data_IF_510855479961
#
_entry.id   IF_510855479961
#
_cell.length_a   1.000
_cell.length_b   1.000
_cell.length_c   1.000
_cell.angle_alpha   90.00
_cell.angle_beta   90.00
_cell.angle_gamma   90.00
#
_symmetry.space_group_name_H-M   'P 1'
#
loop_
_entity.id
_entity.type
_entity.pdbx_description
1 polymer ?
#
# COMPACT_ATOMS: atom_id res chain seq x y z
N UNK A 1 1.91 -6.01 28.56
CA UNK A 1 2.74 -6.92 27.90
C UNK A 1 3.56 -6.60 26.88
N UNK A 2 5.24 -6.61 26.89
CA UNK A 2 6.35 -6.40 25.98
C UNK A 2 5.59 -6.74 24.73
N UNK A 3 5.95 -5.50 23.70
CA UNK A 3 5.77 -5.61 22.24
C UNK A 3 7.24 -6.32 22.28
N UNK A 4 7.15 -8.01 21.23
CA UNK A 4 8.08 -8.33 20.57
C UNK A 4 9.12 -7.31 19.88
N UNK A 5 10.06 -6.87 20.27
CA UNK A 5 10.96 -6.25 19.68
C UNK A 5 11.68 -7.46 18.66
N UNK A 6 11.67 -7.22 17.31
CA UNK A 6 12.81 -7.78 16.69
C UNK A 6 14.19 -7.88 16.70
N UNK A 7 15.40 -8.64 16.66
CA UNK A 7 16.38 -9.27 17.15
C UNK A 7 17.02 -7.98 15.99
N UNK A 8 18.40 -7.20 16.24
CA UNK A 8 18.88 -6.40 15.43
C UNK A 8 19.33 -7.35 14.15
N UNK A 9 18.71 -7.62 13.38
CA UNK A 9 18.79 -8.04 12.18
C UNK A 9 19.17 -6.84 11.01
N UNK A 10 20.13 -6.59 10.05
CA UNK A 10 20.46 -5.76 8.97
C UNK A 10 19.11 -5.76 8.02
N UNK A 11 18.72 -4.76 7.91
CA UNK A 11 17.48 -4.34 7.30
C UNK A 11 17.31 -4.83 5.87
N UNK A 12 18.85 -4.94 5.19
CA UNK A 12 18.86 -5.94 3.99
C UNK A 12 18.30 -7.51 3.97
N UNK A 13 18.48 -7.96 5.37
CA UNK A 13 18.14 -9.10 5.48
C UNK A 13 16.82 -9.08 5.59
N UNK A 14 16.23 -8.63 6.20
CA UNK A 14 15.01 -8.30 6.60
C UNK A 14 14.16 -7.88 5.44
N UNK A 15 14.41 -7.18 4.44
CA UNK A 15 13.96 -6.92 3.66
C UNK A 15 13.89 -7.92 2.77
N UNK A 16 15.13 -8.46 2.36
CA UNK A 16 15.14 -10.00 1.60
C UNK A 16 14.08 -10.87 2.13
N UNK A 17 13.66 -11.25 3.31
CA UNK A 17 12.63 -12.19 3.86
C UNK A 17 11.48 -11.76 3.68
N UNK A 18 11.37 -10.27 3.77
CA UNK A 18 9.57 -10.17 3.30
C UNK A 18 9.74 -9.76 2.45
N UNK A 19 10.35 -9.86 1.46
CA UNK A 19 10.14 -9.88 -0.39
C UNK A 19 10.13 -11.67 -0.67
N UNK A 20 10.85 -12.42 0.16
CA UNK A 20 10.24 -13.80 -0.62
C UNK A 20 9.57 -14.29 -0.10
N UNK A 21 8.72 -13.94 1.49
CA UNK A 21 7.29 -13.98 1.79
C UNK A 21 6.32 -13.15 1.49
N UNK A 22 6.28 -12.02 0.60
CA UNK A 22 5.59 -11.17 0.29
C UNK A 22 4.83 -11.67 -0.88
N UNK A 23 5.05 -12.50 -1.51
CA UNK A 23 4.71 -13.25 -3.05
C UNK A 23 3.17 -14.06 -2.60
N UNK A 24 3.40 -14.88 -1.31
CA UNK A 24 2.20 -15.89 -1.01
C UNK A 24 1.18 -15.24 0.12
N UNK A 25 1.62 -14.48 1.06
CA UNK A 25 0.89 -14.20 2.28
C UNK A 25 0.94 -13.27 3.14
N UNK A 26 0.07 -12.35 3.20
CA UNK A 26 0.15 -11.53 4.30
C UNK A 26 -0.17 -12.11 5.65
N UNK A 27 -0.28 -12.80 5.78
CA UNK A 27 -0.76 -13.56 7.48
C UNK A 27 0.69 -13.61 8.12
N UNK A 28 1.66 -13.73 7.01
CA UNK A 28 3.39 -14.32 7.72
C UNK A 28 3.80 -12.67 8.29
N UNK A 29 3.36 -11.54 7.28
CA UNK A 29 3.58 -10.07 7.04
C UNK A 29 3.47 -9.88 8.75
N UNK A 30 2.09 -10.48 9.11
CA UNK A 30 2.00 -9.96 10.70
C UNK A 30 2.38 -9.78 11.66
N UNK A 31 3.33 -10.94 11.61
CA UNK A 31 4.50 -10.66 12.56
C UNK A 31 5.54 -9.28 12.39
N UNK A 32 5.77 -9.01 11.28
CA UNK A 32 6.68 -8.03 10.94
C UNK A 32 5.95 -6.46 11.33
N UNK A 33 4.84 -6.40 10.97
CA UNK A 33 3.68 -5.56 11.63
C UNK A 33 3.44 -5.20 12.85
N UNK A 34 3.19 -6.53 13.29
CA UNK A 34 2.84 -6.24 14.66
C UNK A 34 4.20 -6.15 15.79
N UNK A 35 5.56 -6.17 15.10
CA UNK A 35 7.33 -5.50 15.37
C UNK A 35 7.01 -3.93 15.49
N UNK A 36 6.39 -3.50 15.17
CA UNK A 36 5.73 -1.79 15.32
C UNK A 36 6.45 -1.22 14.38
N UNK A 37 6.82 0.02 14.48
CA UNK A 37 6.74 0.98 13.53
C UNK A 37 7.80 0.82 11.92
N UNK A 38 9.34 0.21 13.12
CA UNK A 38 10.16 -0.48 11.81
C UNK A 38 9.55 -1.86 11.23
N UNK A 39 8.44 -2.65 11.21
CA UNK A 39 8.50 -3.96 10.98
C UNK A 39 7.65 -3.09 9.32
N UNK A 40 6.72 -2.05 9.97
CA UNK A 40 5.81 -1.61 9.05
C UNK A 40 6.55 -1.13 7.82
N UNK A 41 7.93 -0.01 8.19
CA UNK A 41 8.39 1.06 7.29
C UNK A 41 9.17 -0.40 6.81
N UNK A 42 9.64 -1.47 6.96
CA UNK A 42 10.12 -2.63 6.07
C UNK A 42 9.30 -3.37 4.87
N UNK A 43 7.89 -3.40 5.26
CA UNK A 43 7.23 -3.70 4.15
C UNK A 43 6.63 -2.55 3.04
N UNK A 44 6.33 -1.87 3.26
CA UNK A 44 6.55 -0.22 2.71
C UNK A 44 7.98 -0.34 1.59
N UNK A 45 8.98 -0.42 2.05
CA UNK A 45 10.45 0.10 1.39
C UNK A 45 10.59 -1.53 0.54
N UNK A 46 9.71 -2.86 0.84
CA UNK A 46 9.55 -4.00 0.06
C UNK A 46 9.01 -3.51 -1.08
N UNK A 47 8.07 -2.99 -1.11
CA UNK A 47 6.63 -2.89 -2.23
C UNK A 47 5.35 -4.07 -1.77
N UNK A 48 5.59 -4.21 -0.35
CA UNK A 48 4.19 -5.46 0.31
C UNK A 48 3.02 -4.18 -0.28
N UNK A 49 2.15 -4.75 -0.99
CA UNK A 49 0.99 -4.49 -1.87
C UNK A 49 -0.49 -3.45 -1.09
N UNK A 50 -0.37 -4.45 -0.10
CA UNK A 50 -1.06 -4.00 1.56
C UNK A 50 -0.49 -2.99 2.42
N UNK A 51 0.62 -2.85 2.88
CA UNK A 51 1.51 -2.26 3.31
C UNK A 51 1.04 -0.81 2.62
N UNK A 52 1.98 -0.59 1.71
CA UNK A 52 1.87 0.71 0.00
C UNK A 52 0.83 1.41 0.42
N UNK A 53 -0.62 0.23 0.58
CA UNK A 53 -2.09 1.23 0.44
C UNK A 53 -2.14 1.72 1.66
N UNK A 54 -2.02 1.12 2.58
CA UNK A 54 -2.30 2.08 4.07
C UNK A 54 -1.36 2.90 4.20
N UNK A 55 -0.34 2.84 4.00
CA UNK A 55 0.88 3.64 4.28
C UNK A 55 0.49 5.19 3.11
N UNK A 56 -0.03 4.95 1.86
CA UNK A 56 -0.65 6.08 0.86
C UNK A 56 -1.50 6.97 1.74
N UNK A 57 -2.84 6.45 1.75
CA UNK A 57 -3.65 6.70 2.79
C UNK A 57 -3.42 7.35 4.25
N UNK A 58 -2.30 6.78 5.22
CA UNK A 58 -1.68 7.83 6.22
C UNK A 58 -1.03 8.67 5.63
N UNK A 59 -0.24 8.81 4.46
CA UNK A 59 0.34 9.94 4.17
C UNK A 59 -0.78 10.86 3.49
N UNK A 60 -1.24 10.53 2.84
CA UNK A 60 -2.99 11.66 1.96
C UNK A 60 -3.15 12.47 3.04
N UNK A 61 -3.54 11.82 4.09
CA UNK A 61 -4.67 12.22 5.53
C UNK A 61 -3.38 13.41 6.58
N UNK A 62 -1.85 13.09 6.54
CA UNK A 62 -0.92 13.63 7.53
C UNK A 62 -0.17 14.42 7.32
N UNK A 63 -0.36 14.27 5.17
CA UNK A 63 1.26 15.04 4.68
C UNK A 63 0.46 15.91 3.83
N UNK A 64 -0.97 15.22 2.98
CA UNK A 64 -1.47 15.97 1.93
C UNK A 64 -1.98 14.93 0.58
N UNK A 65 -2.59 14.90 0.07
CA UNK A 65 -3.05 14.14 -1.21
C UNK A 65 -2.01 13.65 -2.06
N UNK A 66 -1.19 14.67 -2.61
CA UNK A 66 -0.19 14.25 -3.09
C UNK A 66 0.91 13.46 -3.07
N UNK A 67 1.21 13.50 -1.34
CA UNK A 67 1.97 12.61 -0.97
C UNK A 67 1.57 11.06 -0.59
N UNK A 68 0.45 10.87 -0.65
CA UNK A 68 -0.40 9.81 -0.91
C UNK A 68 -0.43 8.93 -2.24
N UNK A 69 -0.55 9.99 -3.12
CA UNK A 69 -0.24 9.26 -4.72
C UNK A 69 1.04 8.93 -5.07
N UNK A 70 2.04 9.57 -4.46
CA UNK A 70 3.13 9.28 -4.88
C UNK A 70 3.72 8.32 -4.34
N UNK A 71 3.28 7.41 -3.07
CA UNK A 71 3.33 6.50 -1.82
C UNK A 71 2.32 5.26 -3.59
N UNK A 72 1.10 5.41 -4.02
CA UNK A 72 0.12 4.60 -4.09
C UNK A 72 0.65 4.26 -5.74
N UNK A 73 0.97 5.18 -6.10
CA UNK A 73 1.37 4.89 -8.07
C UNK A 73 2.25 3.81 -8.36
N UNK A 74 3.00 3.00 -7.71
CA UNK A 74 3.48 1.59 -7.24
C UNK A 74 2.52 0.76 -7.41
N UNK A 75 1.34 0.72 -7.02
CA UNK A 75 0.57 -0.02 -6.87
C UNK A 75 -0.71 -0.06 -7.88
N UNK A 76 -0.27 1.05 -8.70
CA UNK A 76 -1.23 1.29 -9.97
C UNK A 76 -0.82 0.01 -11.05
N UNK A 77 -1.66 0.03 -12.16
CA UNK A 77 -3.07 -0.35 -11.55
C UNK A 77 -3.25 -1.49 -11.59
N UNK A 78 -2.24 -2.36 -10.67
CA UNK A 78 -2.75 -3.58 -10.55
C UNK A 78 -3.74 -3.94 -8.97
N UNK A 79 -3.06 -3.08 -8.03
CA UNK A 79 -4.38 -3.17 -6.73
C UNK A 79 -5.51 -2.20 -7.02
N UNK A 80 -6.37 -2.85 -6.85
CA UNK A 80 -7.96 -1.94 -7.29
C UNK A 80 -7.84 -0.73 -5.81
N UNK A 81 -7.95 -0.91 -4.96
CA UNK A 81 -7.52 -0.36 -3.83
C UNK A 81 -7.27 0.82 -3.77
N UNK A 82 -5.70 0.55 -4.26
CA UNK A 82 -4.71 1.60 -4.68
C UNK A 82 -5.03 2.87 -5.74
N UNK A 83 -5.68 2.11 -6.82
CA UNK A 83 -6.24 2.63 -8.08
C UNK A 83 -7.24 3.60 -7.81
N UNK A 84 -8.51 2.93 -7.37
CA UNK A 84 -9.42 3.93 -6.66
C UNK A 84 -8.96 4.70 -6.09
N UNK A 85 -8.04 4.57 -4.71
CA UNK A 85 -8.00 5.84 -3.93
C UNK A 85 -6.91 6.51 -4.71
N UNK A 86 -5.97 6.62 -5.83
CA UNK A 86 -5.66 7.44 -6.78
C UNK A 86 -6.20 7.88 -7.33
N UNK A 87 -7.22 7.58 -7.99
CA UNK A 87 -8.28 8.68 -8.97
C UNK A 87 -8.91 9.57 -8.38
N UNK A 88 -9.57 9.19 -6.87
CA UNK A 88 -10.29 9.86 -6.22
C UNK A 88 -9.61 10.93 -5.57
N UNK A 89 -7.94 10.87 -5.41
CA UNK A 89 -7.11 11.75 -5.20
C UNK A 89 -6.93 12.88 -6.33
N UNK A 90 -6.99 12.27 -7.40
CA UNK A 90 -6.89 13.23 -8.51
C UNK A 90 -7.47 14.03 -8.75
N UNK A 91 -9.18 13.48 -8.23
CA UNK A 91 -10.58 14.14 -8.07
C UNK A 91 -10.32 15.76 -7.25
N UNK A 92 -9.79 14.92 -5.71
CA UNK A 92 -9.83 16.56 -4.87
C UNK A 92 -8.74 17.25 -4.93
N UNK A 93 -7.78 17.28 -6.23
CA UNK A 93 -6.75 18.28 -6.79
C UNK A 93 -7.28 18.78 -7.82
N UNK A 94 -8.27 18.57 -8.15
CA UNK A 94 -9.34 18.66 -9.73
C UNK A 94 -8.74 18.22 -10.77
N UNK A 95 -7.75 17.40 -10.81
CA UNK A 95 -6.95 16.75 -12.00
C UNK A 95 -8.17 15.62 -12.60
N UNK A 96 -8.81 16.20 -13.21
CA UNK A 96 -10.23 15.20 -13.71
C UNK A 96 -9.28 14.64 -14.91
N UNK A 97 -8.89 14.48 -15.77
CA UNK A 97 -8.23 13.69 -17.11
C UNK A 97 -7.12 13.01 -16.39
N UNK A 98 -6.38 13.61 -15.50
CA UNK A 98 -5.30 12.23 -14.63
C UNK A 98 -6.34 11.11 -14.07
N UNK A 99 -7.80 11.35 -13.37
CA UNK A 99 -8.80 10.82 -12.44
C UNK A 99 -8.98 9.82 -13.39
N UNK A 100 -9.67 10.61 -14.09
CA UNK A 100 -10.47 9.47 -15.45
C UNK A 100 -9.27 8.21 -16.19
N UNK A 101 -8.30 8.71 -16.25
CA UNK A 101 -6.94 7.79 -17.04
C UNK A 101 -6.82 6.57 -15.79
N UNK A 102 -7.14 6.61 -14.35
CA UNK A 102 -7.25 6.26 -13.51
C UNK A 102 -8.26 5.10 -13.45
N UNK A 103 -9.16 6.00 -13.60
CA UNK A 103 -10.75 5.03 -13.55
C UNK A 103 -11.04 4.17 -14.57
N UNK A 104 -10.27 4.85 -16.38
CA UNK A 104 -10.21 3.60 -16.94
C UNK A 104 -9.61 2.12 -17.15
N UNK A 105 -8.12 2.74 -16.47
CA UNK A 105 -7.43 1.44 -15.95
C UNK A 105 -7.99 0.96 -15.53
N UNK A 106 -8.57 0.92 -14.21
CA UNK A 106 -8.78 -0.09 -13.34
C UNK A 106 -10.66 -0.19 -13.76
N UNK A 107 -10.97 0.29 -14.42
CA UNK A 107 -12.30 -0.51 -15.52
C UNK A 107 -11.65 -1.73 -16.15
N UNK A 108 -10.52 -1.50 -16.96
CA UNK A 108 -10.06 -2.11 -18.26
C UNK A 108 -9.67 -3.36 -17.06
N UNK A 109 -9.45 -4.13 -15.70
CA UNK A 109 -8.86 -4.53 -15.51
C UNK A 109 -9.74 -6.19 -14.93
N UNK A 110 -10.72 -6.08 -15.81
CA UNK A 110 -12.20 -7.33 -15.33
C UNK A 110 -12.21 -7.05 -13.75
N UNK A 111 -12.35 -6.17 -12.75
CA UNK A 111 -12.52 -5.89 -11.63
C UNK A 111 -14.32 -5.92 -11.22
N UNK A 112 -14.15 -6.74 -10.85
CA UNK A 112 -15.38 -6.88 -9.62
C UNK A 112 -15.64 -6.25 -8.64
N UNK A 113 -16.09 -4.82 -8.22
CA UNK A 113 -15.93 -4.16 -6.76
C UNK A 113 -16.80 -4.89 -5.98
N UNK A 114 -16.90 -6.23 -5.59
CA UNK A 114 -17.10 -6.51 -4.63
C UNK A 114 -17.30 -5.57 -2.82
N UNK A 115 -18.64 -5.45 -2.96
CA UNK A 115 -18.86 -4.71 -1.26
C UNK A 115 -17.78 -5.18 -0.50
N UNK A 116 -17.69 -6.22 -0.20
CA UNK A 116 -17.13 -7.35 0.56
C UNK A 116 -15.59 -6.91 0.79
N UNK A 117 -15.08 -5.96 -0.23
CA UNK A 117 -13.36 -5.66 -0.51
C UNK A 117 -13.29 -4.07 0.52
N UNK A 118 -14.49 -3.45 0.60
CA UNK A 118 -14.39 -2.10 1.39
C UNK A 118 -14.53 -2.32 2.66
N UNK A 119 -14.85 -3.56 2.91
CA UNK A 119 -14.68 -3.64 5.05
C UNK A 119 -13.56 -4.57 5.26
#
# INVERSE_FOLDING_TARGET
>A
MARPQLPNLLDEIMSKIIGLVGEDSALYLGAFMRAGIRGYELCVNVGNIVAVYYEGLHRSTTLGVEEGINVLERNVPTHVLSTLAVGIFYMCLGKEMEAITVFQRLAGNDVELKSEAIF
#
